data_IF_031703747120
#
_entry.id   IF_031703747120
#
_cell.length_a   1.000
_cell.length_b   1.000
_cell.length_c   1.000
_cell.angle_alpha   90.00
_cell.angle_beta   90.00
_cell.angle_gamma   90.00
#
_symmetry.space_group_name_H-M   'P 1'
#
loop_
_entity.id
_entity.type
_entity.pdbx_description
1 polymer ?
#
# COMPACT_ATOMS: atom_id res chain seq x y z
N UNK A 1 4.85 1.94 -16.47
CA UNK A 1 3.47 1.59 -15.55
C UNK A 1 2.93 -0.33 -15.68
N UNK A 2 3.47 -0.05 -14.37
CA UNK A 2 3.15 -1.87 -13.96
C UNK A 2 1.86 -2.49 -14.45
N UNK A 3 1.57 -3.33 -15.24
CA UNK A 3 -0.05 -3.88 -15.62
C UNK A 3 -0.31 -4.99 -14.70
N UNK A 4 0.61 -5.81 -14.14
CA UNK A 4 0.65 -6.96 -13.87
C UNK A 4 1.77 -7.32 -12.99
N UNK A 5 1.20 -7.91 -11.47
CA UNK A 5 2.33 -8.45 -10.66
C UNK A 5 1.35 -9.91 -10.47
N UNK A 6 2.48 -10.78 -10.40
CA UNK A 6 2.49 -12.56 -10.03
C UNK A 6 3.53 -12.68 -9.10
N UNK A 7 2.82 -13.20 -8.06
CA UNK A 7 3.62 -13.23 -6.58
C UNK A 7 3.36 -14.99 -6.43
N UNK A 8 4.20 -15.13 -5.99
CA UNK A 8 4.22 -16.94 -5.41
C UNK A 8 5.15 -17.18 -4.23
N UNK A 9 4.62 -18.04 -3.83
CA UNK A 9 6.00 -18.63 -2.67
C UNK A 9 5.64 -19.30 -1.48
N UNK A 10 6.62 -20.19 -1.13
CA UNK A 10 5.66 -20.67 0.21
C UNK A 10 6.66 -20.32 1.67
N UNK A 11 5.98 -20.20 2.63
CA UNK A 11 6.83 -20.16 3.82
C UNK A 11 6.17 -19.35 5.11
N UNK A 12 6.41 -19.65 6.28
CA UNK A 12 6.45 -18.45 7.39
C UNK A 12 6.46 -17.01 6.81
N UNK A 13 5.45 -16.21 7.15
CA UNK A 13 5.61 -14.87 7.30
C UNK A 13 5.04 -15.07 8.63
N UNK A 14 6.63 -14.82 9.61
CA UNK A 14 6.12 -14.55 11.26
C UNK A 14 5.88 -12.43 11.08
N UNK A 15 5.18 -12.04 11.52
CA UNK A 15 4.98 -10.58 11.09
C UNK A 15 4.69 -10.67 12.97
N UNK A 16 6.11 -9.60 13.66
CA UNK A 16 5.96 -9.31 14.90
C UNK A 16 5.61 -8.16 15.49
N UNK A 17 4.36 -7.73 14.15
CA UNK A 17 3.83 -6.21 14.59
C UNK A 17 2.94 -6.20 15.94
N UNK A 18 2.68 -4.70 16.53
CA UNK A 18 2.36 -5.27 17.91
C UNK A 18 0.83 -5.14 17.91
N UNK A 19 0.03 -5.35 16.73
CA UNK A 19 -1.09 -5.58 16.54
C UNK A 19 -1.49 -6.45 15.68
N UNK A 20 -0.23 -7.76 15.29
CA UNK A 20 -0.87 -8.91 14.78
C UNK A 20 0.42 -9.75 14.84
N UNK A 21 -0.03 -10.48 16.44
CA UNK A 21 1.05 -12.07 16.74
C UNK A 21 0.77 -13.16 16.18
N UNK A 22 0.06 -13.09 15.10
CA UNK A 22 -0.58 -14.26 14.45
C UNK A 22 0.62 -14.63 13.50
N UNK A 23 1.09 -16.17 13.36
CA UNK A 23 1.94 -16.67 12.51
C UNK A 23 1.46 -17.20 11.07
N UNK A 24 1.54 -16.06 10.23
CA UNK A 24 0.88 -16.30 9.33
C UNK A 24 1.69 -17.07 8.03
N UNK A 25 0.81 -17.84 7.79
CA UNK A 25 1.31 -18.84 6.71
C UNK A 25 1.14 -18.81 5.39
N UNK A 26 1.91 -18.68 4.59
CA UNK A 26 1.95 -18.70 3.32
C UNK A 26 1.83 -20.13 3.15
N UNK A 27 0.87 -21.08 3.02
CA UNK A 27 1.00 -22.43 2.81
C UNK A 27 2.08 -22.56 1.23
N UNK A 28 2.20 -23.36 0.88
CA UNK A 28 3.05 -23.65 0.21
C UNK A 28 2.18 -24.29 -1.26
N UNK A 29 2.70 -23.17 -2.30
CA UNK A 29 1.99 -22.96 -3.68
C UNK A 29 1.23 -21.66 -3.84
N UNK A 30 0.92 -20.97 -2.80
CA UNK A 30 -0.24 -19.83 -2.99
C UNK A 30 0.26 -19.09 -3.88
N UNK A 31 -0.09 -18.82 -5.59
CA UNK A 31 0.26 -17.85 -6.04
C UNK A 31 -1.23 -16.90 -6.54
N UNK A 32 -0.78 -15.16 -5.90
CA UNK A 32 -1.00 -14.20 -6.94
C UNK A 32 -0.85 -13.47 -7.88
N UNK A 33 -2.37 -12.82 -8.48
CA UNK A 33 -2.05 -12.13 -9.28
C UNK A 33 -2.78 -10.68 -9.42
N UNK A 34 -1.96 -9.92 -9.39
CA UNK A 34 -2.73 -8.70 -9.34
C UNK A 34 -2.41 -7.82 -10.48
N UNK A 35 -3.58 -7.36 -11.19
CA UNK A 35 -3.50 -6.42 -12.72
C UNK A 35 -4.17 -5.08 -11.92
N UNK A 36 -4.00 -3.87 -12.71
CA UNK A 36 -4.35 -2.69 -12.39
C UNK A 36 -5.79 -2.37 -12.75
N UNK A 37 -6.25 -2.23 -11.24
CA UNK A 37 -6.83 -1.50 -10.77
C UNK A 37 -6.92 -2.08 -8.90
N UNK A 38 -8.48 -2.02 -8.73
CA UNK A 38 -8.68 -2.58 -7.13
C UNK A 38 -8.27 -4.48 -7.39
N UNK A 39 -7.69 -5.03 -6.38
CA UNK A 39 -7.13 -6.60 -6.41
C UNK A 39 -8.08 -6.78 -4.97
N UNK A 40 -8.96 -7.24 -4.62
CA UNK A 40 -9.72 -7.27 -3.38
C UNK A 40 -9.16 -8.68 -2.61
N UNK A 41 -8.58 -9.01 -1.48
CA UNK A 41 -7.93 -10.08 -1.06
C UNK A 41 -9.10 -10.25 0.08
N UNK A 42 -9.74 -11.46 0.61
CA UNK A 42 -10.65 -11.56 1.28
C UNK A 42 -9.98 -12.34 2.40
N UNK A 43 -10.35 -12.27 3.10
CA UNK A 43 -10.20 -13.61 4.20
C UNK A 43 -9.59 -12.74 6.11
N UNK A 44 -9.66 -13.29 6.70
CA UNK A 44 -9.95 -13.00 7.86
C UNK A 44 -8.39 -12.64 8.79
N UNK A 45 -7.96 -12.14 9.75
CA UNK A 45 -6.67 -11.64 9.80
C UNK A 45 -5.74 -12.89 10.10
N UNK A 46 -6.06 -14.02 10.58
CA UNK A 46 -5.21 -15.03 10.95
C UNK A 46 -4.87 -15.65 9.70
N UNK A 47 -5.79 -15.49 8.39
CA UNK A 47 -5.23 -16.05 7.06
C UNK A 47 -4.12 -15.90 6.53
N UNK A 48 -3.35 -15.05 7.21
CA UNK A 48 -2.25 -14.37 6.24
C UNK A 48 -2.27 -13.41 5.02
N UNK A 49 -3.32 -13.23 4.80
CA UNK A 49 -3.62 -11.86 3.88
C UNK A 49 -2.94 -10.84 3.33
N UNK A 50 -3.24 -9.78 5.14
CA UNK A 50 -2.57 -8.73 5.35
C UNK A 50 -0.75 -8.89 5.00
N UNK A 51 -0.60 -9.67 5.80
CA UNK A 51 0.45 -10.29 4.96
C UNK A 51 1.26 -10.06 3.79
N UNK A 52 0.85 -10.23 2.79
CA UNK A 52 0.54 -10.01 1.39
C UNK A 52 0.85 -8.66 1.38
N UNK A 53 0.35 -7.47 1.61
CA UNK A 53 0.40 -5.77 1.22
C UNK A 53 1.25 -5.86 1.75
N UNK A 54 1.91 -6.42 3.26
CA UNK A 54 2.58 -5.74 3.66
C UNK A 54 4.40 -5.87 3.12
N UNK A 55 4.29 -7.60 2.66
CA UNK A 55 5.26 -7.97 2.48
C UNK A 55 5.25 -7.34 0.84
N UNK A 56 4.56 -7.02 -0.09
CA UNK A 56 5.23 -6.26 -1.35
C UNK A 56 5.00 -4.55 -0.80
N UNK A 57 5.33 -4.44 -0.34
CA UNK A 57 5.43 -2.75 0.28
C UNK A 57 6.49 -2.45 0.90
N UNK A 58 6.68 -3.14 1.79
CA UNK A 58 7.39 -2.93 3.37
C UNK A 58 8.99 -3.67 3.18
N UNK A 59 9.25 -4.47 1.96
CA UNK A 59 10.38 -5.89 1.85
C UNK A 59 11.79 -4.78 2.07
N UNK A 60 11.73 -3.40 1.26
CA UNK A 60 13.22 -2.90 1.70
C UNK A 60 13.60 -1.98 2.81
N UNK A 61 11.73 -1.71 3.46
CA UNK A 61 12.00 -1.08 4.64
C UNK A 61 11.74 -2.04 6.55
N UNK A 62 12.04 -3.13 6.33
CA UNK A 62 12.54 -3.50 7.11
C UNK A 62 13.25 -3.65 8.23
N UNK A 63 13.53 -1.93 8.14
CA UNK A 63 14.37 -1.33 9.55
C UNK A 63 14.73 -2.00 10.48
N UNK A 64 13.72 -2.69 11.05
CA UNK A 64 13.69 -3.91 12.39
C UNK A 64 13.46 -5.42 11.71
N UNK A 65 14.72 -5.73 11.45
CA UNK A 65 14.38 -7.42 11.06
C UNK A 65 13.98 -8.00 12.13
N UNK A 66 13.58 -7.12 13.31
CA UNK A 66 12.55 -8.14 14.37
C UNK A 66 11.20 -7.97 13.75
N UNK A 67 10.68 -7.36 12.96
CA UNK A 67 8.57 -7.45 12.34
C UNK A 67 8.99 -8.44 11.22
N UNK A 68 9.85 -8.76 10.44
CA UNK A 68 9.81 -10.04 9.31
C UNK A 68 10.45 -11.21 9.48
N UNK A 69 10.30 -12.08 10.12
CA UNK A 69 11.34 -13.45 9.48
C UNK A 69 10.29 -14.25 8.77
N UNK A 70 10.94 -14.09 7.63
CA UNK A 70 10.63 -15.31 6.42
C UNK A 70 11.52 -16.51 6.20
N UNK A 71 10.70 -17.54 6.86
CA UNK A 71 11.40 -18.87 6.17
C UNK A 71 10.69 -19.68 5.66
N UNK A 72 11.08 -20.46 4.64
CA UNK A 72 12.56 -20.14 4.15
C UNK A 72 12.55 -19.03 3.08
N UNK A 73 13.69 -18.05 3.31
CA UNK A 73 14.02 -16.97 2.48
C UNK A 73 13.95 -17.25 0.90
N UNK A 74 13.92 -18.46 0.68
CA UNK A 74 14.53 -18.50 -1.07
C UNK A 74 12.93 -19.20 -1.74
N UNK A 75 12.13 -19.13 -1.14
CA UNK A 75 10.78 -19.19 -1.74
C UNK A 75 10.13 -18.54 -2.12
N UNK A 76 10.52 -17.21 -2.10
CA UNK A 76 9.48 -16.16 -2.56
C UNK A 76 9.99 -15.42 -3.85
N UNK A 77 9.15 -15.47 -4.95
CA UNK A 77 9.25 -14.93 -6.05
C UNK A 77 8.14 -13.96 -6.95
N UNK A 78 9.10 -12.96 -7.62
CA UNK A 78 7.62 -11.91 -7.58
C UNK A 78 8.07 -11.74 -9.49
N UNK A 79 7.08 -11.87 -10.36
CA UNK A 79 6.91 -11.13 -11.83
C UNK A 79 6.40 -9.96 -11.86
N UNK A 80 6.57 -9.26 -13.04
CA UNK A 80 6.42 -8.11 -13.20
C UNK A 80 5.90 -7.66 -14.98
N UNK A 81 4.86 -8.04 -14.75
CA UNK A 81 4.89 -7.77 -16.90
C UNK A 81 5.31 -9.25 -17.41
N UNK A 82 5.25 -10.54 -16.40
CA UNK A 82 5.75 -11.64 -16.82
C UNK A 82 7.32 -11.59 -17.08
N UNK A 83 7.98 -10.73 -16.40
CA UNK A 83 9.31 -10.54 -16.32
C UNK A 83 9.63 -10.89 -14.63
N UNK A 84 10.72 -11.70 -14.40
CA UNK A 84 10.75 -12.22 -12.98
C UNK A 84 11.58 -11.05 -12.23
N UNK A 85 11.36 -10.09 -11.41
CA UNK A 85 11.42 -9.00 -10.48
C UNK A 85 11.96 -9.51 -9.11
N UNK A 86 13.09 -9.25 -8.51
CA UNK A 86 13.61 -9.12 -7.42
C UNK A 86 13.05 -8.35 -6.48
N UNK A 87 12.62 -8.94 -5.26
CA UNK A 87 11.66 -8.15 -4.00
C UNK A 87 11.69 -6.82 -4.28
N UNK A 88 12.76 -6.42 -3.53
CA UNK A 88 13.47 -5.39 -3.60
C UNK A 88 13.25 -4.07 -4.29
N UNK A 89 13.12 -4.27 -5.49
CA UNK A 89 12.88 -3.73 -7.14
C UNK A 89 11.21 -3.26 -7.05
N UNK A 90 10.73 -4.59 -6.60
CA UNK A 90 9.18 -4.24 -6.71
C UNK A 90 8.71 -3.35 -5.82
N UNK A 91 9.56 -4.06 -4.29
CA UNK A 91 8.61 -2.83 -3.37
C UNK A 91 9.54 -1.38 -3.44
N UNK A 92 10.06 -1.08 -4.34
CA UNK A 92 10.64 0.51 -4.76
C UNK A 92 9.52 1.14 -5.29
N UNK A 93 8.39 0.11 -5.97
CA UNK A 93 7.40 0.77 -7.21
C UNK A 93 6.27 0.56 -6.04
N UNK A 94 6.46 -0.13 -4.59
CA UNK A 94 5.25 0.16 -3.88
C UNK A 94 4.83 1.34 -2.43
N UNK A 95 3.50 1.20 -2.48
CA UNK A 95 3.42 2.56 -1.04
C UNK A 95 2.38 1.56 -0.46
N UNK A 96 2.94 1.34 0.94
CA UNK A 96 1.51 0.99 1.89
C UNK A 96 1.31 2.21 3.01
N UNK A 97 0.05 2.36 2.47
CA UNK A 97 -0.99 3.05 3.05
C UNK A 97 -1.06 3.31 4.53
N UNK A 98 -0.43 3.27 5.35
CA UNK A 98 0.12 3.23 6.70
C UNK A 98 0.81 4.04 7.55
N UNK A 99 -0.03 5.59 7.92
CA UNK A 99 1.58 6.10 8.18
C UNK A 99 2.45 6.31 9.48
N UNK A 100 1.42 5.02 10.26
CA UNK A 100 2.79 4.49 11.55
C UNK A 100 3.88 3.70 10.89
N UNK A 101 3.84 2.61 9.60
CA UNK A 101 4.86 1.69 9.69
C UNK A 101 5.55 2.61 7.98
N UNK A 102 4.88 2.83 7.14
CA UNK A 102 5.43 3.26 5.91
C UNK A 102 6.81 4.40 6.66
N UNK A 103 7.87 3.94 6.31
CA UNK A 103 8.87 5.21 6.22
C UNK A 103 8.53 6.73 6.06
N UNK A 104 8.43 6.57 4.85
CA UNK A 104 8.02 7.77 3.85
C UNK A 104 7.19 8.99 4.94
N UNK A 105 6.03 8.59 5.80
CA UNK A 105 5.11 9.08 6.13
C UNK A 105 5.80 9.45 7.40
N UNK A 106 6.33 8.38 7.91
CA UNK A 106 6.86 8.75 9.42
C UNK A 106 7.78 9.78 9.87
N UNK A 107 8.20 9.87 8.68
CA UNK A 107 9.54 11.92 9.30
C UNK A 107 7.88 12.73 9.83
N UNK A 108 8.47 12.66 11.06
CA UNK A 108 7.75 13.45 12.21
C UNK A 108 7.78 15.04 11.55
N UNK A 109 8.68 15.31 11.12
CA UNK A 109 8.96 17.17 10.87
C UNK A 109 8.75 17.18 9.26
N UNK A 110 8.09 16.34 9.04
CA UNK A 110 7.66 16.67 7.17
C UNK A 110 6.06 16.57 6.67
N UNK A 111 5.68 17.79 6.05
CA UNK A 111 4.48 18.02 6.02
C UNK A 111 3.83 17.36 4.77
N UNK A 112 2.54 16.99 4.66
CA UNK A 112 1.95 16.45 3.16
C UNK A 112 2.77 16.70 1.90
N UNK A 113 3.31 19.09 1.96
CA UNK A 113 3.16 19.44 0.76
C UNK A 113 4.93 19.46 0.57
N UNK A 114 5.84 19.35 1.63
CA UNK A 114 7.09 18.82 1.46
C UNK A 114 7.77 17.65 1.06
N UNK A 115 6.48 16.95 1.21
CA UNK A 115 6.44 15.04 0.98
C UNK A 115 6.35 15.10 -0.53
N UNK A 116 5.37 15.71 -0.63
CA UNK A 116 4.76 15.88 -2.63
C UNK A 116 5.71 16.66 -2.97
N UNK A 117 6.03 17.52 -2.73
CA UNK A 117 7.02 18.74 -3.65
C UNK A 117 8.56 17.74 -3.89
N UNK A 118 8.86 17.21 -2.94
CA UNK A 118 10.10 16.02 -2.86
C UNK A 118 9.95 15.19 -3.89
N UNK A 119 8.82 14.50 -3.87
CA UNK A 119 8.07 13.70 -4.76
C UNK A 119 8.33 13.83 -6.58
N UNK A 120 7.59 15.06 -6.74
CA UNK A 120 7.37 15.85 -7.86
C UNK A 120 8.97 16.22 -8.24
N UNK A 121 9.95 16.88 -7.59
CA UNK A 121 11.24 16.51 -7.90
C UNK A 121 12.19 15.85 -8.68
N UNK A 122 11.84 14.62 -7.81
CA UNK A 122 12.44 13.53 -7.89
C UNK A 122 11.63 13.02 -9.84
N UNK A 123 10.61 12.83 -9.57
CA UNK A 123 9.66 11.75 -10.43
C UNK A 123 9.37 12.29 -11.47
N UNK A 124 8.38 12.84 -10.98
CA UNK A 124 7.36 13.82 -12.10
C UNK A 124 7.65 15.47 -12.20
N UNK A 125 8.78 15.65 -13.37
CA UNK A 125 9.21 17.31 -12.98
C UNK A 125 8.16 18.03 -14.36
N UNK A 126 7.28 17.21 -14.50
CA UNK A 126 5.94 17.61 -15.33
C UNK A 126 4.48 17.76 -15.09
N UNK A 127 4.77 17.53 -13.60
CA UNK A 127 3.52 17.48 -12.94
C UNK A 127 3.65 19.02 -12.00
N UNK A 128 2.61 19.88 -11.63
CA UNK A 128 2.63 20.60 -10.25
C UNK A 128 2.30 20.27 -9.24
N UNK A 129 2.69 21.03 -7.79
CA UNK A 129 1.70 20.40 -6.64
C UNK A 129 0.85 20.77 -7.05
N UNK A 130 -0.03 21.72 -7.25
CA UNK A 130 -1.31 21.55 -7.49
C UNK A 130 -2.17 20.51 -8.07
N UNK A 131 -1.88 20.25 -9.29
CA UNK A 131 -1.92 18.98 -10.14
C UNK A 131 -2.67 18.01 -8.96
N UNK A 132 -1.41 17.69 -8.52
CA UNK A 132 -1.42 16.31 -7.44
C UNK A 132 -2.39 16.65 -6.37
N UNK A 133 -2.32 18.06 -6.04
CA UNK A 133 -3.61 17.87 -4.59
C UNK A 133 -4.71 18.26 -4.95
N UNK A 134 -5.15 18.97 -6.52
CA UNK A 134 -6.45 18.72 -7.47
C UNK A 134 -6.99 16.88 -7.37
N UNK A 135 -6.02 16.32 -8.07
CA UNK A 135 -6.14 14.79 -8.22
C UNK A 135 -6.63 14.15 -7.21
N UNK A 136 -5.95 14.34 -6.11
CA UNK A 136 -6.68 13.40 -4.78
C UNK A 136 -7.36 14.25 -3.42
N UNK A 137 -7.99 15.76 -3.95
CA UNK A 137 -8.85 16.32 -3.17
C UNK A 137 -8.39 16.24 -1.95
N UNK A 138 -7.40 17.25 -1.87
CA UNK A 138 -6.35 17.43 -0.70
C UNK A 138 -6.81 19.07 -0.45
N UNK A 139 -7.22 19.17 1.02
CA UNK A 139 -7.67 20.41 1.14
C UNK A 139 -6.06 21.69 1.13
N UNK A 140 -6.37 22.88 1.26
CA UNK A 140 -4.82 23.64 1.86
C UNK A 140 -4.64 23.33 2.78
N UNK A 141 -5.56 23.59 3.79
CA UNK A 141 -5.61 23.54 5.28
C UNK A 141 -4.71 22.57 6.25
N UNK A 142 -4.68 21.47 5.12
CA UNK A 142 -4.34 20.14 5.57
C UNK A 142 -2.63 19.87 5.64
N UNK A 143 -2.29 20.62 4.29
CA UNK A 143 -1.12 20.27 3.12
C UNK A 143 0.17 20.52 4.20
N UNK A 144 0.00 21.55 5.09
CA UNK A 144 1.21 21.65 6.03
C UNK A 144 1.31 21.56 6.82
N UNK A 145 0.51 20.10 7.38
CA UNK A 145 0.79 19.35 8.84
C UNK A 145 1.35 17.55 8.17
N UNK A 146 1.86 17.29 9.16
CA UNK A 146 2.28 15.89 9.37
C UNK A 146 1.58 14.74 8.90
N UNK A 147 1.41 13.92 8.17
CA UNK A 147 0.17 12.80 7.73
C UNK A 147 -0.36 12.67 8.58
N UNK A 148 0.33 12.19 9.73
CA UNK A 148 -1.07 11.82 11.12
C UNK A 148 -1.84 12.56 11.28
N UNK A 149 -1.80 13.90 11.00
CA UNK A 149 -2.54 15.18 11.59
C UNK A 149 -3.83 15.56 10.38
N UNK A 150 -3.67 14.78 9.30
CA UNK A 150 -4.50 15.12 8.16
C UNK A 150 -6.01 14.86 8.82
N UNK A 151 -6.12 13.92 9.39
CA UNK A 151 -7.66 13.51 9.85
C UNK A 151 -7.94 12.38 8.74
N UNK A 152 -9.16 12.84 7.81
CA UNK A 152 -10.01 11.97 6.89
C UNK A 152 -9.79 12.19 5.91
N UNK A 153 -8.63 13.21 5.82
CA UNK A 153 -8.22 12.94 4.45
C UNK A 153 -6.72 11.91 4.42
N UNK A 154 -6.25 11.64 5.65
CA UNK A 154 -5.10 10.82 5.73
C UNK A 154 -4.84 10.23 4.31
N UNK A 155 -5.92 8.81 4.12
CA UNK A 155 -5.21 7.91 3.13
C UNK A 155 -5.05 8.19 1.38
N UNK A 156 -5.63 9.71 1.37
CA UNK A 156 -5.57 10.81 -0.14
C UNK A 156 -4.55 11.14 0.45
N UNK A 157 -3.74 11.66 1.28
CA UNK A 157 -2.60 12.33 1.18
C UNK A 157 -1.50 11.03 1.30
N UNK A 158 -1.56 10.26 1.84
CA UNK A 158 -0.30 9.19 1.60
C UNK A 158 -0.56 8.70 0.34
N UNK A 159 -1.63 8.55 -0.05
CA UNK A 159 -1.51 7.82 -1.61
C UNK A 159 -0.97 9.31 -2.72
N UNK A 160 -1.07 10.44 -2.88
CA UNK A 160 -0.66 11.45 -3.27
C UNK A 160 0.49 11.66 -3.52
N UNK A 161 0.98 11.23 -2.03
CA UNK A 161 2.43 11.22 -1.93
C UNK A 161 3.07 10.04 -2.27
N UNK A 162 3.16 8.93 -2.14
CA UNK A 162 3.38 7.81 -3.32
C UNK A 162 3.28 7.99 -4.44
N UNK A 163 2.09 8.41 -4.98
CA UNK A 163 2.25 8.66 -6.61
C UNK A 163 2.94 9.70 -6.90
N UNK A 164 3.33 11.12 -6.29
CA UNK A 164 4.34 12.25 -6.52
C UNK A 164 5.64 11.31 -6.52
N UNK A 165 6.02 10.01 -5.43
CA UNK A 165 7.25 9.33 -5.59
C UNK A 165 7.40 8.29 -6.66
N UNK A 166 6.36 8.47 -7.47
CA UNK A 166 6.41 7.33 -8.70
C UNK A 166 6.23 5.92 -8.17
N UNK A 167 5.47 5.71 -7.28
CA UNK A 167 4.83 4.35 -7.01
C UNK A 167 3.75 4.11 -7.74
N UNK A 168 3.79 3.17 -7.92
CA UNK A 168 2.65 2.15 -9.23
C UNK A 168 1.66 1.01 -8.65
N UNK A 169 1.95 0.81 -7.44
CA UNK A 169 1.72 -0.09 -6.23
C UNK A 169 0.88 -0.13 -5.06
N UNK A 170 -0.30 0.25 -4.89
CA UNK A 170 -0.77 1.11 -3.60
C UNK A 170 -1.62 0.26 -2.64
N UNK A 171 -0.83 -0.56 -1.90
CA UNK A 171 -1.28 -2.09 -0.49
C UNK A 171 -1.69 -1.08 0.60
N UNK A 172 -3.17 -1.40 0.89
CA UNK A 172 -4.06 -1.11 2.14
C UNK A 172 -3.31 -2.05 3.71
N UNK A 173 -3.49 -1.72 4.26
CA UNK A 173 -3.61 -2.68 5.78
C UNK A 173 -4.81 -3.17 5.54
N UNK A 174 -4.80 -4.20 6.42
CA UNK A 174 -5.68 -5.21 6.38
C UNK A 174 -7.16 -4.57 7.32
N UNK A 175 -8.02 -4.27 6.86
CA UNK A 175 -9.70 -3.88 7.32
C UNK A 175 -10.26 -4.52 7.71
N UNK A 176 -10.72 -5.37 9.08
CA UNK A 176 -12.49 -5.65 9.01
C UNK A 176 -12.90 -4.96 8.85
N UNK A 177 -13.94 -5.88 8.54
CA UNK A 177 -15.76 -5.05 8.17
C UNK A 177 -15.97 -3.74 9.09
N UNK A 178 -16.25 -3.91 10.20
CA UNK A 178 -16.19 -2.83 11.22
C UNK A 178 -15.41 -1.07 10.43
N UNK A 179 -13.89 -1.48 10.53
CA UNK A 179 -12.55 -0.75 10.20
C UNK A 179 -13.00 0.03 8.67
N UNK A 180 -13.14 -0.94 7.81
CA UNK A 180 -13.81 -0.74 6.54
C UNK A 180 -15.17 0.02 6.49
N UNK A 181 -16.25 0.34 7.36
CA UNK A 181 -17.48 0.93 7.34
C UNK A 181 -17.07 2.20 8.00
N UNK A 182 -16.58 2.25 8.97
CA UNK A 182 -15.77 3.35 9.74
C UNK A 182 -14.87 4.27 8.56
N UNK A 183 -14.05 3.56 7.54
CA UNK A 183 -13.75 5.23 6.63
C UNK A 183 -14.19 4.73 5.48
N UNK A 184 -15.06 4.05 5.13
CA UNK A 184 -15.78 3.90 3.72
C UNK A 184 -15.72 4.94 2.92
N UNK A 185 -15.87 6.24 2.86
CA UNK A 185 -16.24 7.07 2.13
C UNK A 185 -14.66 7.20 1.59
N UNK A 186 -13.90 7.43 2.49
CA UNK A 186 -12.03 8.41 2.45
C UNK A 186 -11.91 7.17 1.46
N UNK A 187 -12.20 5.32 2.21
CA UNK A 187 -11.42 5.00 1.17
C UNK A 187 -11.95 4.49 -0.18
N UNK A 188 -13.28 4.63 -0.73
CA UNK A 188 -13.72 4.13 -1.84
C UNK A 188 -13.43 5.70 -2.31
N UNK A 189 -13.86 6.88 -1.85
CA UNK A 189 -13.26 7.77 -3.01
C UNK A 189 -11.77 7.65 -3.71
N UNK A 190 -10.72 7.43 -2.28
CA UNK A 190 -9.29 6.94 -3.03
C UNK A 190 -9.05 5.52 -3.91
N UNK A 191 -9.73 4.44 -3.74
CA UNK A 191 -10.17 3.95 -5.17
C UNK A 191 -10.14 4.45 -6.08
N UNK A 192 -11.76 5.01 -5.73
CA UNK A 192 -11.98 5.75 -7.73
C UNK A 192 -10.68 6.21 -8.18
N UNK A 193 -10.01 7.67 -7.57
CA UNK A 193 -8.86 7.66 -7.69
C UNK A 193 -7.73 7.32 -8.35
N UNK A 194 -7.61 6.12 -7.30
CA UNK A 194 -6.66 4.97 -8.06
C UNK A 194 -6.99 4.39 -9.19
N UNK A 195 -8.33 3.67 -9.36
CA UNK A 195 -8.42 2.98 -10.50
C UNK A 195 -8.47 4.12 -11.81
N UNK A 196 -8.88 5.45 -11.61
CA UNK A 196 -8.41 6.49 -12.59
C UNK A 196 -7.10 6.60 -13.52
N UNK A 197 -6.65 6.64 -12.84
CA UNK A 197 -4.82 5.95 -12.79
C UNK A 197 -4.08 4.97 -13.42
N UNK A 198 -5.20 3.70 -13.36
CA UNK A 198 -4.51 2.39 -13.94
C UNK A 198 -3.54 2.22 -13.40
N UNK A 199 -3.10 2.18 -11.90
CA UNK A 199 -2.34 1.25 -10.80
C UNK A 199 -2.83 0.65 -10.22
N UNK A 200 -2.03 -0.43 -9.80
CA UNK A 200 -2.37 -1.83 -8.89
C UNK A 200 -2.90 -1.25 -7.77
N UNK A 201 -3.90 -1.76 -7.10
CA UNK A 201 -4.60 -1.42 -5.51
C UNK A 201 -4.41 -3.08 -5.03
N UNK A 202 -3.72 -3.61 -4.18
CA UNK A 202 -4.16 -4.44 -3.22
C UNK A 202 -4.88 -4.24 -1.52
N UNK A 203 -5.84 -4.41 -1.82
CA UNK A 203 -6.93 -4.40 -0.64
C UNK A 203 -7.57 -5.36 -0.12
N UNK A 204 -6.28 -5.83 1.14
CA UNK A 204 -7.04 -6.85 2.03
C UNK A 204 -7.91 -6.63 3.42
N UNK A 205 -8.76 -7.15 2.97
CA UNK A 205 -10.09 -7.22 3.96
C UNK A 205 -10.83 -8.54 4.52
N UNK A 206 -11.75 -8.09 5.44
CA UNK A 206 -11.99 -9.45 6.17
C UNK A 206 -13.10 -10.31 4.92
N UNK A 207 -14.19 -9.35 4.97
CA UNK A 207 -15.29 -9.82 4.12
C UNK A 207 -14.89 -8.78 2.91
N UNK A 208 -15.99 -9.68 1.93
CA UNK A 208 -16.41 -8.87 0.30
C UNK A 208 -16.97 -7.72 0.48
N UNK A 209 -15.94 -6.49 -0.05
CA UNK A 209 -16.69 -5.18 -0.24
C UNK A 209 -17.94 -5.82 -1.60
N UNK A 210 -19.31 -5.36 -0.87
CA UNK A 210 -20.21 -5.16 -1.94
C UNK A 210 -20.40 -3.54 -2.69
N UNK A 211 -20.21 -3.17 -3.87
CA UNK A 211 -20.10 -2.37 -4.37
C UNK A 211 -21.50 -2.06 -4.92
N UNK A 212 -22.28 -2.49 -4.91
CA UNK A 212 -24.24 -2.54 -4.85
C UNK A 212 -24.50 -1.85 -4.14
N UNK A 213 -24.45 -1.42 -2.92
CA UNK A 213 -24.80 -0.92 -1.92
C UNK A 213 -25.18 0.66 -1.78
N UNK A 214 -24.67 1.55 -2.89
CA UNK A 214 -24.08 2.94 -3.48
C UNK A 214 -25.53 3.23 -4.22
#
# INVERSE_FOLDING_TARGET
MIKQISFSGGGYINCKSVFYTSHDVLQHSMKFNFHTGINTLVGEIDTGIWGISYLLSMYNYDVNKKLFEISPKSSLCATVDGVETPLEKLADKCCYLDHKYYPLFSKKRKTVRKLIEAGIKKTHPDKTFEEICELFLLTPERLDRAVYQVGNERFRAMAAIGYAHGKEVFCFPWHSRKMFDYYTNNILWLLDILEKLNVIVVLPVGEPIDKSSQ
#
